data_IF_361086947671
#
_entry.id   IF_361086947671
#
_cell.length_a   1.000
_cell.length_b   1.000
_cell.length_c   1.000
_cell.angle_alpha   90.00
_cell.angle_beta   90.00
_cell.angle_gamma   90.00
#
_symmetry.space_group_name_H-M   'P 1'
#
loop_
_entity.id
_entity.type
_entity.pdbx_description
1 polymer ?
#
# COMPACT_ATOMS: atom_id res chain seq x y z
N UNK A 1 10.09 -2.76 7.55
CA UNK A 1 9.16 -3.92 7.33
C UNK A 1 8.44 -3.63 8.71
N UNK A 2 7.55 -3.72 8.87
CA UNK A 2 6.02 -3.65 9.56
C UNK A 2 6.34 -4.57 11.35
N UNK A 3 6.63 -6.14 10.55
CA UNK A 3 6.34 -7.30 11.33
C UNK A 3 7.67 -7.25 12.48
N UNK A 4 8.88 -6.39 12.26
CA UNK A 4 10.25 -6.12 12.98
C UNK A 4 10.27 -6.35 14.80
N UNK A 5 9.23 -5.58 14.77
CA UNK A 5 9.21 -5.50 16.52
C UNK A 5 8.56 -7.40 17.24
N UNK A 6 8.00 -7.85 15.91
CA UNK A 6 7.50 -9.40 16.61
C UNK A 6 8.07 -10.34 15.73
N UNK A 7 8.69 -10.03 15.16
CA UNK A 7 10.17 -10.80 14.59
C UNK A 7 11.76 -10.40 14.22
N UNK A 8 12.20 -10.19 15.24
CA UNK A 8 13.80 -9.50 15.42
C UNK A 8 14.49 -9.68 14.42
N UNK A 9 14.60 -11.40 13.92
CA UNK A 9 15.16 -11.93 12.95
C UNK A 9 15.51 -11.49 11.96
N UNK A 10 14.00 -10.82 11.17
CA UNK A 10 13.42 -10.37 9.80
C UNK A 10 15.10 -9.10 9.43
N UNK A 11 14.92 -8.33 10.17
CA UNK A 11 16.16 -7.29 9.62
C UNK A 11 17.29 -8.26 8.89
N UNK A 12 17.81 -9.20 10.03
CA UNK A 12 19.31 -10.20 9.07
C UNK A 12 18.42 -11.24 7.94
N UNK A 13 17.67 -10.95 7.52
CA UNK A 13 16.69 -12.04 6.40
C UNK A 13 17.01 -10.72 5.11
N UNK A 14 17.00 -9.83 5.74
CA UNK A 14 16.26 -8.68 4.15
C UNK A 14 18.06 -8.27 2.90
N UNK A 15 17.99 -8.63 2.05
CA UNK A 15 19.03 -8.22 1.51
C UNK A 15 17.92 -7.39 0.16
N UNK A 16 19.32 -6.11 -0.47
CA UNK A 16 18.39 -5.76 -1.57
C UNK A 16 17.24 -6.41 -2.54
N UNK A 17 18.23 -8.12 -3.23
CA UNK A 17 17.92 -8.78 -3.85
C UNK A 17 16.66 -9.14 -3.66
N UNK A 18 16.54 -9.52 -2.26
CA UNK A 18 15.14 -10.17 -1.77
C UNK A 18 13.70 -9.24 -1.92
N UNK A 19 14.52 -7.89 -1.92
CA UNK A 19 13.09 -6.50 -1.99
C UNK A 19 12.87 -6.50 -3.27
N UNK A 20 13.73 -6.85 -3.81
CA UNK A 20 13.76 -6.44 -5.45
C UNK A 20 12.86 -7.48 -6.33
N UNK A 21 12.64 -8.78 -5.68
CA UNK A 21 12.07 -9.91 -5.97
C UNK A 21 10.65 -9.75 -5.46
N UNK A 22 10.36 -9.69 -4.25
CA UNK A 22 9.29 -8.90 -3.85
C UNK A 22 8.61 -7.60 -4.40
N UNK A 23 8.99 -6.75 -4.85
CA UNK A 23 8.39 -5.76 -5.35
C UNK A 23 7.61 -6.08 -6.71
N UNK A 24 8.98 -6.99 -7.48
CA UNK A 24 8.32 -8.02 -8.76
C UNK A 24 7.17 -8.67 -8.32
N UNK A 25 7.03 -9.69 -7.73
CA UNK A 25 5.98 -10.21 -7.03
C UNK A 25 4.59 -9.69 -6.66
N UNK A 26 4.59 -8.36 -5.99
CA UNK A 26 3.69 -7.57 -5.37
C UNK A 26 3.51 -6.95 -7.10
N UNK A 27 3.89 -6.32 -7.66
CA UNK A 27 3.49 -5.88 -9.27
C UNK A 27 2.86 -6.46 -9.95
N UNK A 28 3.54 -7.76 -9.97
CA UNK A 28 2.89 -8.95 -11.01
C UNK A 28 1.39 -9.08 -10.12
N UNK A 29 1.44 -9.30 -8.91
CA UNK A 29 0.05 -9.72 -8.12
C UNK A 29 -1.37 -8.64 -8.18
N UNK A 30 -0.52 -6.64 -8.47
CA UNK A 30 -1.44 -6.02 -8.82
C UNK A 30 -2.30 -6.16 -9.50
N UNK A 31 -1.36 -6.04 -10.86
CA UNK A 31 -1.34 -5.89 -12.59
C UNK A 31 -2.26 -7.08 -12.63
N UNK A 32 -2.38 -7.88 -11.80
CA UNK A 32 -3.05 -9.27 -12.16
C UNK A 32 -4.76 -8.83 -11.37
N UNK A 33 -4.96 -8.13 -10.14
CA UNK A 33 -6.19 -8.04 -9.43
C UNK A 33 -7.06 -6.90 -10.24
N UNK A 34 -6.20 -6.16 -11.06
CA UNK A 34 -6.75 -4.87 -11.67
C UNK A 34 -7.79 -5.53 -12.70
N UNK A 35 -7.58 -6.88 -13.53
CA UNK A 35 -8.48 -7.56 -14.36
C UNK A 35 -9.83 -7.51 -13.83
N UNK A 36 -10.14 -7.65 -12.86
CA UNK A 36 -10.97 -8.39 -11.68
C UNK A 36 -11.92 -7.29 -11.60
N UNK A 37 -11.36 -6.26 -11.75
CA UNK A 37 -12.36 -4.97 -11.04
C UNK A 37 -12.81 -4.71 -11.95
N UNK A 38 -14.73 -4.25 -11.75
CA UNK A 38 -15.22 -3.79 -13.13
C UNK A 38 -15.25 -2.40 -12.88
N UNK A 39 -15.89 -1.57 -13.96
CA UNK A 39 -15.96 0.09 -13.81
C UNK A 39 -16.75 0.59 -12.85
N UNK A 40 -16.50 1.33 -12.32
CA UNK A 40 -16.67 2.11 -10.97
C UNK A 40 -16.47 1.17 -9.78
N UNK A 41 -15.22 -0.09 -9.72
CA UNK A 41 -15.00 -1.22 -8.92
C UNK A 41 -13.99 -0.29 -8.10
N UNK A 42 -13.16 -0.76 -6.80
CA UNK A 42 -12.21 0.03 -5.99
C UNK A 42 -11.07 -1.79 -6.00
N UNK A 43 -9.79 -0.98 -6.07
CA UNK A 43 -8.33 -1.71 -6.18
C UNK A 43 -8.47 -1.45 -4.57
N UNK A 44 -7.50 -2.06 -3.94
CA UNK A 44 -6.94 -1.83 -3.24
C UNK A 44 -5.61 -2.61 -2.88
N UNK A 45 -4.39 -1.83 -3.08
CA UNK A 45 -3.00 -2.36 -2.78
C UNK A 45 -2.53 -2.10 -0.96
N UNK A 46 -2.13 -3.28 0.00
CA UNK A 46 -1.64 -3.06 1.21
C UNK A 46 -0.53 -3.96 1.53
N UNK A 47 0.46 -3.33 2.02
CA UNK A 47 1.19 -4.00 2.55
C UNK A 47 1.73 -3.91 4.19
N UNK A 48 2.13 -4.83 4.69
CA UNK A 48 3.08 -4.77 6.29
C UNK A 48 3.99 -4.32 5.94
N UNK A 49 4.71 -3.01 5.70
CA UNK A 49 6.25 -2.79 5.01
C UNK A 49 5.98 -1.12 5.59
N UNK A 50 7.49 -0.83 5.85
CA UNK A 50 7.40 0.70 5.77
C UNK A 50 8.80 0.98 4.50
N UNK A 51 8.85 0.12 3.78
CA UNK A 51 10.07 0.32 2.58
C UNK A 51 9.52 0.77 2.00
N UNK A 52 9.93 2.35 0.90
CA UNK A 52 9.07 2.76 -0.28
C UNK A 52 9.50 2.25 -1.27
N UNK A 53 10.19 1.38 -1.48
CA UNK A 53 10.51 0.20 -2.75
C UNK A 53 9.03 -0.76 -2.56
N UNK A 54 8.86 -1.48 -1.68
CA UNK A 54 7.13 -2.47 -2.07
C UNK A 54 6.11 -1.31 -1.38
N UNK A 55 6.29 0.00 -1.50
CA UNK A 55 5.23 1.18 -1.15
C UNK A 55 4.12 1.64 -2.18
N UNK A 56 5.12 3.29 -2.32
CA UNK A 56 4.91 4.19 -3.09
C UNK A 56 5.12 3.97 -4.50
N UNK A 57 6.48 2.81 -4.73
CA UNK A 57 7.21 2.85 -5.74
C UNK A 57 6.12 1.87 -6.59
N UNK A 58 5.77 0.99 -6.15
CA UNK A 58 4.79 -0.04 -6.54
C UNK A 58 3.47 0.65 -6.71
N UNK A 59 3.08 1.56 -5.71
CA UNK A 59 1.88 2.29 -6.27
C UNK A 59 1.67 3.66 -7.38
N UNK A 60 2.79 4.17 -7.51
CA UNK A 60 3.09 4.82 -8.49
C UNK A 60 3.77 4.13 -9.80
N UNK A 61 4.14 3.12 -10.04
CA UNK A 61 4.31 2.33 -11.27
C UNK A 61 2.92 1.61 -11.39
N UNK A 62 2.10 1.32 -11.04
CA UNK A 62 0.62 1.29 -11.06
C UNK A 62 0.08 2.34 -11.98
N UNK A 63 -0.09 3.49 -11.18
CA UNK A 63 -0.80 4.50 -11.36
C UNK A 63 -0.47 4.75 -13.19
N UNK A 64 1.02 4.68 -13.11
CA UNK A 64 1.57 5.45 -14.46
C UNK A 64 1.46 3.96 -15.62
N UNK A 65 1.14 2.90 -15.01
CA UNK A 65 0.79 2.10 -16.15
C UNK A 65 -0.36 1.76 -16.40
N UNK A 66 -1.81 2.17 -15.74
CA UNK A 66 -3.09 2.06 -15.65
C UNK A 66 -3.85 2.93 -15.60
N UNK A 67 -3.89 4.32 -16.59
CA UNK A 67 -4.82 5.32 -16.44
C UNK A 67 -5.74 5.31 -16.62
N UNK A 68 -6.66 3.90 -16.46
CA UNK A 68 -8.25 3.92 -16.30
C UNK A 68 -8.84 3.45 -14.71
N UNK A 69 -7.61 3.39 -13.78
CA UNK A 69 -7.51 3.55 -12.15
C UNK A 69 -7.08 4.51 -11.78
N UNK A 70 -7.88 5.61 -11.30
CA UNK A 70 -7.89 6.87 -10.70
C UNK A 70 -7.51 6.56 -9.20
N UNK A 71 -6.36 6.64 -8.85
CA UNK A 71 -5.98 7.04 -7.34
C UNK A 71 -6.84 8.08 -6.50
N UNK A 72 -7.46 7.59 -5.62
CA UNK A 72 -8.57 7.94 -4.42
C UNK A 72 -7.55 8.25 -3.30
N UNK A 73 -7.66 9.91 -2.81
CA UNK A 73 -7.37 10.09 -1.30
C UNK A 73 -7.52 8.65 -0.38
N UNK A 74 -6.87 8.52 -0.01
CA UNK A 74 -7.19 7.48 1.34
C UNK A 74 -7.92 8.11 2.04
N UNK A 75 -7.84 8.93 2.63
CA UNK A 75 -8.35 9.79 3.96
C UNK A 75 -10.05 10.27 3.49
N UNK A 76 -10.39 10.30 2.24
CA UNK A 76 -11.87 9.95 1.85
C UNK A 76 -12.56 8.70 1.61
N UNK A 77 -11.30 7.75 1.71
CA UNK A 77 -12.16 6.20 1.44
C UNK A 77 -12.02 5.82 3.25
N UNK A 78 -11.21 6.93 4.04
CA UNK A 78 -11.09 6.12 5.24
C UNK A 78 -12.41 6.73 5.66
N UNK A 79 -12.77 7.99 5.79
CA UNK A 79 -13.77 8.78 6.02
C UNK A 79 -15.44 8.00 5.39
N UNK A 80 -15.39 7.57 4.54
CA UNK A 80 -16.39 6.68 4.25
C UNK A 80 -16.68 5.18 4.78
N UNK A 81 -16.08 4.59 5.04
CA UNK A 81 -15.67 3.17 5.98
C UNK A 81 -15.95 4.18 7.66
N UNK A 82 -16.39 5.31 7.87
CA UNK A 82 -16.25 5.67 9.38
C UNK A 82 -15.34 5.80 10.12
N UNK A 83 -13.96 5.73 9.75
CA UNK A 83 -12.81 5.73 10.56
C UNK A 83 -12.35 6.91 10.99
N UNK A 84 -12.44 6.96 12.21
CA UNK A 84 -11.89 8.02 12.89
C UNK A 84 -11.08 8.98 12.86
N UNK A 85 -10.52 9.75 13.02
CA UNK A 85 -9.49 10.31 12.55
C UNK A 85 -8.59 10.15 11.16
N UNK A 86 -9.31 9.97 10.27
CA UNK A 86 -8.62 9.62 9.37
C UNK A 86 -7.40 10.36 8.41
N UNK A 87 -7.60 11.55 8.96
CA UNK A 87 -6.74 12.46 8.17
C UNK A 87 -5.59 12.31 8.94
N UNK A 88 -5.35 11.79 10.20
CA UNK A 88 -3.91 11.48 11.13
C UNK A 88 -3.42 10.43 10.89
N UNK A 89 -4.26 9.17 9.99
CA UNK A 89 -3.37 8.01 9.03
C UNK A 89 -2.81 7.79 7.86
N UNK A 90 -3.18 8.81 7.05
CA UNK A 90 -2.55 9.30 6.13
C UNK A 90 -1.16 9.95 5.91
N UNK A 91 -0.69 10.04 4.44
CA UNK A 91 0.44 10.41 4.18
C UNK A 91 0.24 10.78 2.71
N UNK A 92 -0.23 11.96 2.27
CA UNK A 92 -0.32 12.49 0.78
C UNK A 92 -1.61 11.74 0.09
N UNK A 93 -1.43 10.42 -0.80
CA UNK A 93 -3.06 10.17 -0.66
C UNK A 93 -3.02 8.55 -0.31
N UNK A 94 -1.78 8.13 0.20
CA UNK A 94 -1.82 6.88 1.07
C UNK A 94 -2.20 6.64 2.45
N UNK A 95 -2.96 5.53 2.57
CA UNK A 95 -2.70 5.35 4.13
C UNK A 95 -1.32 4.77 4.75
N UNK A 96 -1.09 5.57 5.96
CA UNK A 96 0.62 5.49 6.17
C UNK A 96 0.41 5.37 7.85
N UNK A 97 0.26 3.65 8.16
CA UNK A 97 0.64 3.96 9.85
C UNK A 97 2.01 3.20 9.81
N UNK A 98 1.81 4.18 11.09
CA UNK A 98 3.99 3.89 11.74
C UNK A 98 3.94 3.47 13.37
N UNK A 99 4.81 2.91 13.48
CA UNK A 99 4.66 2.14 14.96
C UNK A 99 4.95 3.08 15.86
N UNK A 100 5.38 4.26 15.60
CA UNK A 100 5.89 5.39 16.82
C UNK A 100 4.76 6.08 17.20
N UNK A 101 4.02 6.31 15.78
CA UNK A 101 2.97 7.21 16.36
C UNK A 101 1.25 6.57 16.15
N UNK A 102 1.24 5.41 15.93
CA UNK A 102 -0.17 4.58 15.44
C UNK A 102 0.22 3.45 16.28
N UNK A 103 0.84 3.00 17.21
CA UNK A 103 1.08 1.85 17.77
C UNK A 103 0.93 0.11 17.51
N UNK A 104 1.31 0.38 16.04
CA UNK A 104 0.80 -0.54 15.17
C UNK A 104 2.53 -1.30 14.70
N UNK A 105 1.91 -2.25 13.84
CA UNK A 105 3.55 -2.87 13.61
C UNK A 105 4.10 -1.96 12.31
N UNK A 106 2.97 -1.12 11.80
CA UNK A 106 3.10 -0.20 10.23
C UNK A 106 3.18 -0.89 8.99
N UNK A 107 2.63 -0.09 8.25
CA UNK A 107 1.31 -0.43 7.39
C UNK A 107 1.19 0.95 6.24
N UNK A 108 0.73 0.13 4.59
CA UNK A 108 0.69 1.29 3.81
C UNK A 108 -0.43 0.89 3.25
N UNK A 109 -1.31 1.54 2.69
CA UNK A 109 -2.26 0.92 1.58
C UNK A 109 -2.54 2.30 0.54
N UNK A 110 -2.83 1.97 -0.90
CA UNK A 110 -3.09 2.83 -1.83
C UNK A 110 -5.03 2.45 -2.62
N UNK A 111 -5.24 3.14 -2.86
CA UNK A 111 -6.42 3.02 -3.70
C UNK A 111 -7.26 3.48 -4.93
N UNK A 112 -7.63 3.05 -5.67
CA UNK A 112 -7.84 3.48 -7.08
C UNK A 112 -9.34 3.18 -7.38
N UNK A 113 -9.77 3.69 -7.91
CA UNK A 113 -11.20 3.51 -8.34
C UNK A 113 -10.60 2.99 -10.35
N UNK A 114 -11.90 2.06 -10.59
CA UNK A 114 -12.01 2.02 -12.02
C UNK A 114 -12.37 3.07 -13.17
N UNK A 115 -12.79 3.59 -13.88
CA UNK A 115 -13.42 4.59 -14.43
C UNK A 115 -14.44 3.34 -14.93
#
# INVERSE_FOLDING_TARGET
MGTLRRNPDLKWRQSPQAVAELQAKQTAILASAQRLVKSGGRLVYATCSLLRDENEAVAEAFSAAHPDFIQLPAAEALAAAHVERAAELVDGPYLRLWPDRHATDGFFAAVWQRR
#
